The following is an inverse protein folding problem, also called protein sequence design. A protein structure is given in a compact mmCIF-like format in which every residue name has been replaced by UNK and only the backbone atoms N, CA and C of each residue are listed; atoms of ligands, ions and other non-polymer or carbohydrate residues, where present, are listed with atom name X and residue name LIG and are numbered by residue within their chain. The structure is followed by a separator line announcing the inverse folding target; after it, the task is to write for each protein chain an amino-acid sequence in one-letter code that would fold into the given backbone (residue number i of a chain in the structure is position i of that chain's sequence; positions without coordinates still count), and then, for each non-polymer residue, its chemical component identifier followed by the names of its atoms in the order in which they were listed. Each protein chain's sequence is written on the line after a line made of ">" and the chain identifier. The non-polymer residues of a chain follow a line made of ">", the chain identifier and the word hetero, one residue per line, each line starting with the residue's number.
data_IF_263616142000
#
_entry.id   IF_263616142000
#
_cell.length_a   1.000
_cell.length_b   1.000
_cell.length_c   1.000
_cell.angle_alpha   90.00
_cell.angle_beta   90.00
_cell.angle_gamma   90.00
#
_symmetry.space_group_name_H-M   'P 1'
#
loop_
_entity.id
_entity.type
_entity.pdbx_description
1 polymer ?
#
# COMPACT_ATOMS: atom_id res chain seq x y z
N UNK A 1 0.30 -25.67 4.98
CA UNK A 1 -0.56 -24.37 4.16
C UNK A 1 0.02 -23.14 4.52
N UNK A 2 0.26 -22.19 3.30
CA UNK A 2 0.21 -20.34 3.97
C UNK A 2 -1.00 -20.29 4.52
N UNK A 3 -0.75 -19.25 5.75
CA UNK A 3 -1.87 -18.52 5.70
C UNK A 3 -1.91 -17.58 4.76
N UNK A 4 -3.65 -16.90 4.43
CA UNK A 4 -3.77 -15.72 3.68
C UNK A 4 -3.03 -14.86 3.71
N UNK A 5 -2.97 -14.30 4.87
CA UNK A 5 -1.85 -12.99 5.30
C UNK A 5 -0.51 -13.33 4.76
N UNK A 6 0.12 -14.29 4.70
CA UNK A 6 2.02 -14.90 4.43
C UNK A 6 1.15 -14.80 3.03
N UNK A 7 0.21 -15.30 2.29
CA UNK A 7 0.26 -15.29 0.81
C UNK A 7 -0.02 -13.88 0.50
N UNK A 8 -0.10 -12.76 1.11
CA UNK A 8 -1.00 -11.51 0.70
C UNK A 8 0.28 -10.23 1.13
N UNK A 9 0.96 -10.86 2.17
CA UNK A 9 2.72 -10.09 1.85
C UNK A 9 3.43 -10.88 0.61
N UNK A 10 3.45 -12.08 0.70
CA UNK A 10 4.34 -12.62 -0.51
C UNK A 10 3.79 -12.03 -1.85
N UNK A 11 2.42 -11.85 -2.27
CA UNK A 11 1.82 -10.66 -3.57
C UNK A 11 2.44 -9.31 -3.92
N UNK A 12 2.39 -8.71 -2.05
CA UNK A 12 2.77 -7.19 -2.07
C UNK A 12 4.16 -7.09 -2.29
N UNK A 13 5.12 -8.20 -2.17
CA UNK A 13 6.92 -8.35 -2.25
C UNK A 13 6.93 -8.15 -3.75
N UNK A 14 6.13 -9.34 -4.26
CA UNK A 14 6.08 -9.73 -6.13
C UNK A 14 5.92 -8.26 -6.45
N UNK A 15 4.90 -7.43 -6.11
CA UNK A 15 4.25 -6.70 -6.97
C UNK A 15 5.06 -5.05 -6.41
N UNK A 16 6.03 -5.35 -5.53
CA UNK A 16 6.50 -4.16 -5.11
C UNK A 16 5.37 -2.93 -4.53
N UNK A 17 4.75 -3.22 -3.46
CA UNK A 17 3.48 -2.50 -3.05
C UNK A 17 4.17 -2.34 -2.02
N UNK A 18 5.15 -1.41 -1.61
CA UNK A 18 5.62 -1.19 -0.07
C UNK A 18 4.80 0.12 0.77
N UNK A 19 4.34 0.28 0.36
CA UNK A 19 3.07 1.13 1.54
C UNK A 19 2.36 0.06 1.60
N UNK A 20 2.15 -0.50 0.94
CA UNK A 20 1.04 -2.13 1.10
C UNK A 20 1.55 -2.84 1.97
N UNK A 21 3.00 -3.10 1.81
CA UNK A 21 3.57 -3.91 3.31
C UNK A 21 4.06 -3.58 4.29
N UNK A 22 3.73 -2.23 4.21
CA UNK A 22 4.32 -1.58 5.65
C UNK A 22 3.10 -1.14 6.48
N UNK A 23 1.58 -0.49 5.57
CA UNK A 23 0.06 -0.38 6.39
C UNK A 23 -0.37 -1.39 6.27
N UNK A 24 -0.42 -2.31 5.68
CA UNK A 24 -1.24 -3.41 5.40
C UNK A 24 -2.26 -3.79 7.05
N UNK A 25 -1.21 -4.21 8.26
CA UNK A 25 -1.95 -4.43 9.55
C UNK A 25 -3.16 -3.41 9.86
N UNK A 26 -2.21 -1.91 9.85
CA UNK A 26 -2.86 -0.72 10.46
C UNK A 26 -4.62 -0.47 9.37
N UNK A 27 -4.18 -0.74 7.87
CA UNK A 27 -5.52 -0.80 7.65
C UNK A 27 -6.26 -1.83 7.53
N UNK A 28 -5.64 -2.53 7.66
CA UNK A 28 -6.85 -3.93 8.20
C UNK A 28 -7.50 -3.70 9.16
N UNK A 29 -6.82 -3.40 10.40
CA UNK A 29 -7.31 -3.46 11.70
C UNK A 29 -8.44 -1.86 11.75
N UNK A 30 -8.07 -0.64 10.95
CA UNK A 30 -9.19 0.24 10.29
C UNK A 30 -10.18 -0.24 10.27
N UNK A 31 -10.28 -0.84 9.25
CA UNK A 31 -11.07 -1.26 7.73
C UNK A 31 -12.18 -2.15 8.79
N UNK A 32 -11.85 -2.87 9.61
CA UNK A 32 -12.27 -3.75 10.60
C UNK A 32 -13.17 -2.73 11.90
N UNK A 33 -12.53 -1.73 12.41
CA UNK A 33 -13.13 -0.95 13.17
C UNK A 33 -14.40 -0.23 12.39
N UNK A 34 -14.06 0.47 11.26
CA UNK A 34 -15.02 1.46 10.07
C UNK A 34 -16.26 0.26 9.60
N UNK A 35 -16.19 -0.85 9.53
CA UNK A 35 -16.72 -1.90 8.82
C UNK A 35 -17.21 -1.77 7.21
N UNK A 36 -15.29 -1.56 6.92
CA UNK A 36 -14.99 -1.48 5.56
C UNK A 36 -15.54 -2.76 4.43
N UNK A 37 -16.39 -2.31 3.30
CA UNK A 37 -16.54 -3.56 2.39
C UNK A 37 -15.60 -3.26 1.43
N UNK A 38 -14.87 -4.37 0.72
CA UNK A 38 -13.94 -4.73 0.35
C UNK A 38 -13.47 -3.74 -1.06
N UNK A 39 -14.45 -3.00 -1.40
CA UNK A 39 -14.08 -1.78 -2.51
C UNK A 39 -13.47 -0.52 -1.47
N UNK A 40 -14.16 -0.18 -0.55
CA UNK A 40 -12.93 0.43 0.12
C UNK A 40 -12.27 0.12 0.58
N UNK A 41 -11.71 -1.03 0.92
CA UNK A 41 -10.57 -1.38 1.99
C UNK A 41 -9.71 -1.46 0.02
N UNK A 42 -9.84 -2.01 -0.66
CA UNK A 42 -8.89 -1.99 -1.71
C UNK A 42 -8.85 -0.70 -2.40
N UNK A 43 -9.91 0.09 -2.54
CA UNK A 43 -9.32 1.63 -2.79
C UNK A 43 -8.66 2.75 -1.63
N UNK A 44 -8.90 2.64 -0.73
CA UNK A 44 -7.95 2.99 0.48
C UNK A 44 -6.57 2.32 0.51
N UNK A 45 -6.32 1.50 0.34
CA UNK A 45 -5.14 0.68 0.51
C UNK A 45 -4.30 0.79 -1.10
N UNK A 46 -4.78 0.97 -2.49
CA UNK A 46 -3.96 0.99 -3.51
C UNK A 46 -4.40 2.61 -3.63
N UNK A 47 -4.77 3.63 -3.13
CA UNK A 47 -4.81 4.94 -2.99
C UNK A 47 -3.36 5.20 -2.23
N UNK A 48 -3.07 4.50 -1.23
CA UNK A 48 -1.87 5.07 -0.33
C UNK A 48 -0.74 4.86 -1.00
N UNK A 49 -0.57 3.27 -1.94
CA UNK A 49 0.87 3.09 -2.47
C UNK A 49 0.63 4.25 -3.77
N UNK A 50 -0.56 4.45 -4.95
CA UNK A 50 -0.41 5.75 -5.74
C UNK A 50 0.20 6.71 -5.42
N UNK A 51 0.08 7.36 -4.17
CA UNK A 51 -0.09 8.41 -3.76
C UNK A 51 1.84 8.35 -3.08
N UNK A 52 1.90 7.18 -2.65
CA UNK A 52 3.31 6.96 -2.60
C UNK A 52 4.79 6.64 -3.64
N UNK A 53 3.67 6.11 -4.50
CA UNK A 53 4.40 6.14 -6.39
C UNK A 53 4.76 7.27 -6.87
N UNK A 54 3.81 8.70 -6.37
CA UNK A 54 3.67 9.95 -7.46
C UNK A 54 4.58 10.83 -6.07
N UNK A 55 4.44 10.54 -5.05
CA UNK A 55 5.53 11.33 -4.08
C UNK A 55 7.15 10.74 -4.75
N UNK A 56 7.74 9.64 -4.66
CA UNK A 56 8.83 9.27 -5.00
C UNK A 56 9.05 9.95 -6.87
N UNK A 57 7.87 9.90 -7.25
CA UNK A 57 8.66 10.20 -8.75
C UNK A 57 8.54 11.87 -8.62
N UNK A 58 7.98 12.44 -7.73
CA UNK A 58 8.31 13.85 -7.39
C UNK A 58 9.48 14.04 -6.68
N UNK A 59 10.16 13.54 -6.03
CA UNK A 59 11.39 13.56 -5.32
C UNK A 59 12.26 13.48 -6.62
N UNK A 60 12.22 12.36 -7.35
CA UNK A 60 13.38 11.74 -8.00
C UNK A 60 13.41 12.91 -9.02
N UNK A 61 12.79 13.67 -9.49
CA UNK A 61 12.66 14.93 -10.46
C UNK A 61 13.09 16.12 -9.86
N UNK A 62 12.75 16.24 -8.39
CA UNK A 62 13.62 17.64 -8.08
C UNK A 62 15.09 17.19 -7.57
N UNK A 63 15.07 16.35 -7.12
CA UNK A 63 16.30 15.79 -7.49
C UNK A 63 17.24 15.90 -8.57
N UNK A 64 17.53 15.31 -9.80
CA UNK A 64 17.63 15.27 -10.72
C UNK A 64 17.56 16.72 -11.25
N UNK A 65 17.01 17.48 -10.77
CA UNK A 65 16.76 19.21 -11.21
C UNK A 65 17.81 19.85 -10.55
N UNK A 66 18.44 19.41 -9.55
CA UNK A 66 19.63 19.65 -8.86
C UNK A 66 19.03 20.53 -7.84
N UNK A 67 18.01 20.89 -7.58
CA UNK A 67 17.18 21.86 -6.59
C UNK A 67 17.72 21.14 -5.04
#
# INVERSE_FOLDING_TARGET
>A
MKSEKETIYDYAAELKLLAFKEELECTLSLAAEENWNHLQFLTELLGKESARRRECRRRSRIRSAGF
#
